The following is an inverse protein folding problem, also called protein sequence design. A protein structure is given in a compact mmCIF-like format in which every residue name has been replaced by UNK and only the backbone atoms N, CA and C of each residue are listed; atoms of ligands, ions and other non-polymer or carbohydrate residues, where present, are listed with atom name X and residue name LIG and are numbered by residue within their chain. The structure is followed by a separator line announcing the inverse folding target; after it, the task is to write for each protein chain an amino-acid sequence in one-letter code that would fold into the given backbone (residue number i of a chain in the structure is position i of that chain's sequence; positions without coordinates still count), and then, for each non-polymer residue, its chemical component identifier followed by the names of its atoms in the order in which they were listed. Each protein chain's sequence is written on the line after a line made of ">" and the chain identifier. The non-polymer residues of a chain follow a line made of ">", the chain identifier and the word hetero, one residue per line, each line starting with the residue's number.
data_IF_831432732846
#
_entry.id   IF_831432732846
#
_cell.length_a   1.000
_cell.length_b   1.000
_cell.length_c   1.000
_cell.angle_alpha   90.00
_cell.angle_beta   90.00
_cell.angle_gamma   90.00
#
_symmetry.space_group_name_H-M   'P 1'
#
loop_
_entity.id
_entity.type
_entity.pdbx_description
1 polymer ?
#
# COMPACT_ATOMS: atom_id res chain seq x y z
N UNK A 1 -7.79 -36.42 31.38
CA UNK A 1 -8.44 -35.66 30.17
C UNK A 1 -8.85 -34.44 30.20
N UNK A 2 -9.44 -33.64 31.24
CA UNK A 2 -9.85 -32.56 31.82
C UNK A 2 -8.69 -31.23 32.19
N UNK A 3 -7.15 -31.55 32.15
CA UNK A 3 -6.50 -30.87 31.56
C UNK A 3 -5.42 -30.78 30.60
N UNK A 4 -5.51 -31.64 29.48
CA UNK A 4 -5.84 -31.28 27.83
C UNK A 4 -6.34 -30.68 27.37
N UNK A 5 -7.72 -30.71 27.50
CA UNK A 5 -8.73 -29.47 27.44
C UNK A 5 -8.82 -28.23 27.46
N UNK A 6 -8.16 -28.25 29.13
CA UNK A 6 -7.31 -26.79 29.49
C UNK A 6 -6.64 -26.07 29.05
N UNK A 7 -5.45 -26.78 28.55
CA UNK A 7 -4.34 -26.49 27.83
C UNK A 7 -4.92 -25.97 26.66
N UNK A 8 -5.52 -26.73 25.94
CA UNK A 8 -6.20 -27.01 24.60
C UNK A 8 -7.27 -25.43 24.20
N UNK A 9 -8.26 -25.12 25.21
CA UNK A 9 -8.97 -24.09 25.47
C UNK A 9 -8.06 -22.45 26.07
N UNK A 10 -7.05 -22.70 26.94
CA UNK A 10 -6.16 -22.13 26.63
C UNK A 10 -4.92 -21.23 25.85
N UNK A 11 -4.77 -22.53 24.87
CA UNK A 11 -3.54 -21.93 23.13
C UNK A 11 -5.03 -21.67 22.26
N UNK A 12 -6.28 -22.15 22.94
CA UNK A 12 -7.21 -21.29 21.63
C UNK A 12 -7.79 -19.75 22.65
N UNK A 13 -7.43 -19.27 23.50
CA UNK A 13 -7.74 -18.05 24.34
C UNK A 13 -6.38 -17.13 23.87
N UNK A 14 -5.35 -17.86 23.93
CA UNK A 14 -3.93 -17.10 23.50
C UNK A 14 -3.64 -17.03 21.98
N UNK A 15 -4.74 -16.89 21.21
CA UNK A 15 -5.27 -16.42 19.95
C UNK A 15 -4.31 -14.35 20.09
N UNK A 16 -3.68 -14.28 20.37
CA UNK A 16 -2.91 -12.79 20.43
C UNK A 16 -4.33 -12.25 19.28
N UNK A 17 -4.73 -11.06 19.88
CA UNK A 17 -5.72 -10.40 18.77
C UNK A 17 -5.14 -10.00 18.07
N UNK A 18 -5.60 -10.09 17.01
CA UNK A 18 -4.79 -9.50 15.65
C UNK A 18 -5.28 -7.95 15.73
N UNK A 19 -4.41 -6.97 16.36
CA UNK A 19 -5.09 -5.60 15.74
C UNK A 19 -5.67 -5.20 14.77
N UNK A 20 -5.52 -5.83 13.38
CA UNK A 20 -5.92 -5.71 11.97
C UNK A 20 -5.96 -7.16 11.26
N UNK A 21 -6.66 -7.61 10.61
CA UNK A 21 -6.41 -8.49 9.65
C UNK A 21 -7.05 -7.95 8.62
N UNK A 22 -6.58 -8.77 7.63
CA UNK A 22 -7.14 -8.29 6.28
C UNK A 22 -6.57 -9.00 4.76
N UNK A 23 -7.79 -9.14 3.74
CA UNK A 23 -7.60 -10.58 2.89
C UNK A 23 -7.72 -9.28 1.49
N UNK A 24 -7.34 -10.41 0.18
CA UNK A 24 -7.19 -9.73 -1.07
C UNK A 24 -7.61 -10.40 -2.12
N UNK A 25 -8.42 -10.07 -2.90
CA UNK A 25 -8.05 -10.33 -4.35
C UNK A 25 -7.38 -10.49 -5.24
N UNK A 26 -7.09 -11.57 -5.62
CA UNK A 26 -5.70 -11.57 -6.77
C UNK A 26 -5.88 -12.01 -8.05
N UNK A 27 -5.52 -11.44 -9.12
CA UNK A 27 -5.51 -11.91 -10.51
C UNK A 27 -5.74 -13.30 -11.02
N UNK A 28 -6.31 -14.08 -11.13
CA UNK A 28 -6.50 -15.42 -11.10
C UNK A 28 -5.86 -16.58 -10.13
N UNK A 29 -6.53 -15.90 -8.70
CA UNK A 29 -6.01 -16.55 -8.36
C UNK A 29 -6.90 -16.40 -6.66
N UNK A 30 -8.09 -15.50 -6.96
CA UNK A 30 -9.10 -14.72 -6.43
C UNK A 30 -8.63 -14.63 -5.08
N UNK A 31 -9.58 -14.68 -4.12
CA UNK A 31 -9.59 -14.25 -2.80
C UNK A 31 -8.26 -15.31 -1.90
N UNK A 32 -7.21 -14.71 -0.94
CA UNK A 32 -6.77 -15.08 0.02
C UNK A 32 -6.66 -15.59 0.96
N UNK A 33 -6.25 -16.11 2.19
CA UNK A 33 -6.23 -16.55 3.07
C UNK A 33 -6.18 -15.25 3.89
N UNK A 34 -6.33 -14.96 4.99
CA UNK A 34 -6.33 -13.65 5.90
C UNK A 34 -4.64 -13.61 6.40
N UNK A 35 -4.12 -12.42 5.85
CA UNK A 35 -2.94 -12.07 6.51
C UNK A 35 -3.57 -10.89 8.14
N UNK A 36 -2.15 -10.87 8.90
CA UNK A 36 -2.30 -9.91 10.09
C UNK A 36 -1.08 -8.99 10.26
N UNK A 37 -1.47 -8.12 10.87
CA UNK A 37 -0.50 -7.12 11.72
C UNK A 37 1.02 -7.07 11.13
N UNK A 38 0.67 -6.84 9.96
CA UNK A 38 1.67 -6.00 9.14
C UNK A 38 2.30 -7.66 8.20
N UNK A 39 2.02 -8.75 8.16
CA UNK A 39 2.01 -10.09 7.22
C UNK A 39 1.88 -9.65 5.74
N UNK A 40 2.86 -9.87 4.94
CA UNK A 40 2.49 -9.51 3.36
C UNK A 40 0.69 -10.38 2.44
N UNK A 41 -0.16 -9.66 2.10
CA UNK A 41 -1.11 -10.19 1.35
C UNK A 41 -1.12 -9.58 -0.16
N UNK A 42 -1.62 -10.68 -0.74
CA UNK A 42 -0.54 -10.81 -2.15
C UNK A 42 0.13 -11.46 -2.32
N UNK A 43 0.90 -11.02 -3.81
CA UNK A 43 2.23 -11.56 -4.04
C UNK A 43 2.83 -10.79 -4.42
N UNK A 44 4.48 -10.97 -4.26
CA UNK A 44 5.14 -9.81 -5.00
C UNK A 44 6.42 -10.68 -6.13
N UNK A 45 6.55 -9.97 -7.38
CA UNK A 45 7.37 -10.19 -8.46
C UNK A 45 6.72 -11.25 -9.46
N UNK A 46 5.20 -11.39 -8.67
CA UNK A 46 4.56 -12.11 -10.16
C UNK A 46 3.50 -11.62 -10.90
N UNK A 47 3.42 -10.28 -11.06
CA UNK A 47 2.81 -9.48 -11.72
C UNK A 47 1.33 -10.31 -11.82
N UNK A 48 0.94 -10.37 -10.53
CA UNK A 48 -0.74 -10.51 -10.50
C UNK A 48 -1.28 -9.10 -9.43
N UNK A 49 -2.55 -8.31 -10.03
CA UNK A 49 -3.17 -7.55 -9.60
C UNK A 49 -3.64 -7.96 -8.16
N UNK A 50 -3.91 -6.91 -7.29
CA UNK A 50 -4.91 -6.95 -6.28
C UNK A 50 -5.97 -6.50 -6.87
N UNK A 51 -7.31 -7.23 -7.06
CA UNK A 51 -8.54 -6.43 -7.68
C UNK A 51 -9.51 -6.53 -6.60
N UNK A 52 -9.69 -6.60 -5.45
CA UNK A 52 -10.18 -6.21 -4.26
C UNK A 52 -9.59 -6.15 -2.72
N UNK A 53 -10.26 -6.10 -1.96
CA UNK A 53 -9.37 -5.51 -0.49
C UNK A 53 -10.38 -5.90 0.61
N UNK A 54 -10.47 -6.82 1.76
CA UNK A 54 -11.23 -6.33 2.77
C UNK A 54 -10.37 -6.25 4.31
N UNK A 55 -11.12 -5.26 4.75
CA UNK A 55 -9.78 -4.85 6.51
C UNK A 55 -10.90 -5.36 6.91
N UNK A 56 -10.40 -5.80 8.42
CA UNK A 56 -10.92 -5.77 9.83
C UNK A 56 -10.10 -5.72 11.10
N UNK A 57 -11.06 -4.99 11.88
CA UNK A 57 -9.92 -4.95 13.18
C UNK A 57 -10.82 -5.90 14.68
N UNK A 58 -10.43 -6.19 15.58
CA UNK A 58 -10.67 -7.23 16.51
C UNK A 58 -10.66 -5.94 17.99
N UNK A 59 -10.07 -4.37 17.88
CA UNK A 59 -9.92 -3.59 18.29
C UNK A 59 -11.15 -3.11 19.12
N UNK A 60 -11.95 -2.92 20.41
CA UNK A 60 -13.16 -2.39 20.70
C UNK A 60 -13.34 -0.75 20.30
N UNK A 61 -14.64 -0.99 19.66
CA UNK A 61 -14.73 0.84 19.84
C UNK A 61 -14.10 1.57 18.33
N UNK A 62 -13.19 0.43 17.85
CA UNK A 62 -12.44 1.02 16.59
C UNK A 62 -13.51 0.49 15.37
N UNK A 63 -13.38 1.43 14.36
CA UNK A 63 -13.66 0.71 12.74
C UNK A 63 -12.91 1.40 11.97
N UNK A 64 -12.42 0.77 11.02
CA UNK A 64 -11.49 0.88 9.67
C UNK A 64 -12.40 1.54 8.40
N UNK A 65 -11.87 2.13 8.27
CA UNK A 65 -12.82 2.72 6.57
C UNK A 65 -11.35 2.74 5.77
N UNK A 66 -12.19 2.12 4.68
CA UNK A 66 -11.13 1.95 3.66
C UNK A 66 -11.43 2.34 1.78
N UNK A 67 -10.48 2.64 1.05
CA UNK A 67 -11.25 3.14 -0.30
C UNK A 67 -9.92 2.41 -1.35
N UNK A 68 -10.23 2.44 -2.58
CA UNK A 68 -9.29 1.73 -3.88
C UNK A 68 -9.36 3.12 -4.69
N UNK A 69 -8.33 2.98 -5.35
CA UNK A 69 -8.26 3.23 -6.69
C UNK A 69 -7.89 2.82 -7.59
N UNK A 70 -8.93 2.76 -8.97
CA UNK A 70 -8.13 2.54 -10.06
C UNK A 70 -8.92 3.01 -11.39
N UNK A 71 -8.08 2.94 -12.64
CA UNK A 71 -7.77 3.84 -13.21
C UNK A 71 -9.21 4.58 -14.50
N UNK A 72 -9.88 3.18 -14.37
CA UNK A 72 -11.75 3.26 -14.87
C UNK A 72 -12.04 4.20 -13.93
N UNK A 73 -12.09 4.08 -12.87
CA UNK A 73 -13.53 4.14 -11.52
C UNK A 73 -13.27 5.59 -10.92
N UNK A 74 -11.51 5.60 -10.93
CA UNK A 74 -11.32 6.92 -9.83
C UNK A 74 -11.22 6.43 -8.72
N UNK A 75 -11.28 6.68 -7.48
CA UNK A 75 -11.23 6.74 -6.14
C UNK A 75 -12.92 6.67 -6.20
N UNK A 76 -12.78 5.30 -5.08
CA UNK A 76 -14.24 4.50 -4.90
C UNK A 76 -14.64 5.10 -3.77
N UNK A 77 -16.21 4.61 -3.66
CA UNK A 77 -16.64 5.01 -2.12
C UNK A 77 -15.72 4.49 -0.76
N UNK A 78 -16.16 4.99 0.16
CA UNK A 78 -15.61 4.52 1.45
C UNK A 78 -16.13 3.40 2.11
N UNK A 79 -15.48 2.24 2.08
CA UNK A 79 -16.42 1.27 3.02
C UNK A 79 -15.68 0.62 4.28
N UNK A 80 -16.79 0.68 5.09
CA UNK A 80 -16.25 0.21 6.39
C UNK A 80 -15.69 -1.71 6.43
N UNK A 81 -14.99 -1.66 8.07
CA UNK A 81 -14.49 -2.79 7.95
C UNK A 81 -15.48 -3.91 7.69
N UNK A 82 -14.60 -5.55 7.01
CA UNK A 82 -15.36 -6.15 6.47
C UNK A 82 -16.30 -6.33 5.44
N UNK A 83 -16.77 -4.58 4.66
CA UNK A 83 -17.10 -4.71 3.34
C UNK A 83 -16.18 -4.85 2.69
N UNK A 84 -16.26 -5.63 1.22
CA UNK A 84 -14.63 -4.98 -0.38
C UNK A 84 -14.89 -3.36 -0.63
N UNK A 85 -13.87 -3.66 -1.06
CA UNK A 85 -13.26 -2.26 -1.96
C UNK A 85 -12.75 -2.86 -3.07
N UNK A 86 -13.12 -2.63 -4.43
CA UNK A 86 -12.45 -2.85 -5.68
C UNK A 86 -13.53 -3.06 -6.41
N UNK A 87 -13.46 -3.53 -7.45
CA UNK A 87 -14.24 -3.93 -8.54
C UNK A 87 -14.25 -5.04 -9.59
N UNK A 88 -13.39 -5.54 -9.68
CA UNK A 88 -12.83 -6.70 -10.32
C UNK A 88 -11.79 -6.34 -11.19
N UNK A 89 -11.49 -4.37 -11.31
CA UNK A 89 -10.28 -4.31 -11.84
C UNK A 89 -9.49 -3.95 -11.27
N UNK A 90 -7.76 -3.83 -11.54
CA UNK A 90 -6.32 -3.76 -11.06
C UNK A 90 -6.93 -2.44 -9.79
N UNK A 91 -6.18 -2.55 -8.96
CA UNK A 91 -6.17 -1.61 -8.09
C UNK A 91 -4.54 -0.90 -8.41
N UNK A 92 -4.77 0.74 -8.34
CA UNK A 92 -3.41 1.59 -8.44
C UNK A 92 -3.05 2.01 -6.93
N UNK A 93 -4.23 2.18 -6.45
CA UNK A 93 -3.72 2.83 -5.12
C UNK A 93 -5.07 2.58 -3.97
N UNK A 94 -4.80 3.02 -2.74
CA UNK A 94 -5.23 2.50 -1.48
C UNK A 94 -5.47 3.87 -0.82
N UNK A 95 -6.40 3.94 -0.03
CA UNK A 95 -6.48 4.79 1.49
C UNK A 95 -7.27 4.30 2.48
N UNK A 96 -6.66 4.25 3.97
CA UNK A 96 -7.14 3.04 4.97
C UNK A 96 -7.01 4.40 6.03
N UNK A 97 -8.06 4.81 7.09
CA UNK A 97 -7.97 5.56 8.00
C UNK A 97 -8.94 4.65 9.45
N UNK A 98 -8.87 5.03 10.45
CA UNK A 98 -9.56 4.82 11.58
C UNK A 98 -10.95 6.09 12.02
N UNK A 99 -11.76 5.24 12.79
CA UNK A 99 -12.64 5.74 13.01
C UNK A 99 -13.71 5.38 14.51
N UNK A 100 -14.66 5.70 14.78
CA UNK A 100 -14.96 5.39 16.16
C UNK A 100 -13.92 5.90 17.50
N UNK A 101 -14.75 5.50 18.56
CA UNK A 101 -14.63 6.37 19.83
C UNK A 101 -12.95 6.03 19.88
N UNK A 102 -12.52 4.96 19.83
CA UNK A 102 -10.82 4.37 20.39
C UNK A 102 -9.71 5.17 19.00
N UNK A 103 -10.56 5.85 17.97
CA UNK A 103 -9.61 6.26 16.82
C UNK A 103 -8.58 7.18 17.73
N UNK A 104 -8.75 7.93 18.16
CA UNK A 104 -7.82 9.27 18.68
C UNK A 104 -6.36 8.06 19.70
N UNK A 105 -7.15 6.78 19.63
CA UNK A 105 -5.72 6.25 20.58
C UNK A 105 -4.45 5.16 19.84
N UNK A 106 -4.94 5.23 18.41
CA UNK A 106 -3.99 4.66 17.34
C UNK A 106 -4.28 5.20 15.84
N UNK A 107 -3.14 4.32 15.41
CA UNK A 107 -2.61 4.97 14.21
C UNK A 107 -2.27 3.89 13.18
N UNK A 108 -2.92 3.82 11.44
CA UNK A 108 -3.33 2.69 10.94
C UNK A 108 -2.03 2.95 9.74
N UNK A 109 -1.13 2.29 9.78
CA UNK A 109 0.27 2.07 8.85
C UNK A 109 -0.32 0.81 7.85
N UNK A 110 -0.11 2.03 6.67
CA UNK A 110 0.03 0.61 5.77
C UNK A 110 1.00 1.38 4.34
N UNK A 111 1.43 -0.11 3.28
CA UNK A 111 2.36 0.20 2.36
C UNK A 111 2.01 -0.91 1.23
N UNK A 112 1.86 -0.17 0.25
CA UNK A 112 1.91 -1.39 -1.16
C UNK A 112 3.37 -1.93 -1.96
N UNK A 113 3.64 -3.02 -2.48
CA UNK A 113 4.03 -3.58 -3.24
C UNK A 113 3.49 -3.12 -4.68
N UNK A 114 4.12 -2.02 -5.60
CA UNK A 114 3.56 -2.09 -7.08
C UNK A 114 4.18 -2.33 -8.06
N UNK A 115 3.51 -3.25 -9.09
CA UNK A 115 4.38 -3.24 -10.21
C UNK A 115 5.57 -2.34 -10.87
N UNK A 116 6.40 -3.17 -11.71
CA UNK A 116 7.62 -1.97 -12.27
C UNK A 116 8.52 -0.95 -11.16
N UNK A 117 8.02 -0.97 -9.68
CA UNK A 117 8.55 -0.45 -8.77
C UNK A 117 8.52 -0.80 -7.45
N UNK A 118 8.22 -2.26 -7.35
CA UNK A 118 8.79 -2.53 -5.73
C UNK A 118 7.55 -2.04 -4.57
N UNK A 119 8.50 -2.13 -3.53
CA UNK A 119 7.57 -1.33 -2.10
C UNK A 119 8.17 0.00 -2.24
N UNK A 120 6.84 0.88 -2.05
CA UNK A 120 6.95 1.73 -1.67
C UNK A 120 6.82 2.14 -0.12
N UNK A 121 7.12 3.37 0.22
CA UNK A 121 7.45 3.44 1.96
C UNK A 121 5.91 3.45 2.79
N UNK A 122 6.09 3.45 3.88
CA UNK A 122 4.97 3.51 4.84
C UNK A 122 3.82 4.71 4.67
N UNK A 123 2.70 4.46 5.13
CA UNK A 123 2.01 6.09 5.30
C UNK A 123 0.85 5.68 5.99
N UNK A 124 0.07 6.83 6.70
CA UNK A 124 -1.00 6.10 7.78
C UNK A 124 -2.04 7.15 7.70
N UNK A 125 -3.50 6.68 8.13
CA UNK A 125 -4.37 7.64 8.83
C UNK A 125 -5.08 8.20 7.50
N UNK A 126 -5.22 7.71 6.25
CA UNK A 126 -6.09 8.11 4.98
C UNK A 126 -5.14 9.09 4.03
N UNK A 127 -3.84 8.87 4.12
CA UNK A 127 -2.67 9.04 3.39
C UNK A 127 -2.97 8.44 1.98
N UNK A 128 -2.41 8.08 0.77
CA UNK A 128 -2.82 7.32 -0.03
C UNK A 128 -1.44 6.44 -0.09
N UNK A 129 -1.73 5.41 -0.52
CA UNK A 129 -0.63 4.21 -0.89
C UNK A 129 -0.53 3.69 -2.49
N UNK A 130 0.46 4.41 -3.15
CA UNK A 130 0.57 3.38 -4.48
C UNK A 130 0.60 4.23 -5.69
N UNK A 131 -0.13 3.87 -7.20
CA UNK A 131 0.28 4.62 -7.91
C UNK A 131 -1.29 5.71 -8.51
N UNK A 132 -0.49 6.80 -9.32
CA UNK A 132 -1.98 7.32 -9.87
C UNK A 132 -1.76 7.69 -11.25
N UNK A 133 -2.15 7.19 -12.56
CA UNK A 133 -1.58 7.75 -13.41
C UNK A 133 -0.71 7.28 -14.43
N UNK A 134 -0.06 6.00 -13.28
CA UNK A 134 1.38 4.99 -14.47
C UNK A 134 0.62 4.02 -14.99
N UNK A 135 -0.71 3.09 -14.29
CA UNK A 135 -1.28 2.48 -14.74
C UNK A 135 -0.51 0.89 -14.39
N UNK A 136 0.22 1.33 -13.13
CA UNK A 136 0.79 0.38 -12.10
C UNK A 136 0.00 -0.04 -11.29
N UNK A 137 -0.35 -1.66 -11.12
CA UNK A 137 -1.05 -2.38 -9.79
C UNK A 137 -0.17 -2.30 -8.70
N UNK A 138 -1.07 -2.13 -7.39
CA UNK A 138 -1.03 -3.10 -6.62
C UNK A 138 -1.04 -4.33 -6.68
N UNK A 139 0.10 -5.35 -6.27
CA UNK A 139 0.54 -6.85 -6.13
C UNK A 139 0.66 -7.33 -4.75
N UNK A 140 0.99 -6.33 -3.97
CA UNK A 140 0.91 -6.81 -2.76
C UNK A 140 0.58 -5.70 -1.70
N UNK A 141 0.00 -6.03 -0.19
CA UNK A 141 -0.06 -5.66 1.00
C UNK A 141 0.30 -5.64 1.57
N UNK A 142 0.56 -4.70 3.04
CA UNK A 142 0.81 -4.84 4.35
C UNK A 142 0.24 -3.67 5.22
N UNK A 143 -0.47 -4.09 6.23
CA UNK A 143 -1.33 -3.28 7.47
C UNK A 143 -0.79 -3.28 8.71
N UNK A 144 -0.74 -2.45 9.19
CA UNK A 144 -0.51 -2.31 11.03
C UNK A 144 -1.69 -1.15 11.45
N UNK A 145 -2.31 -1.94 12.45
CA UNK A 145 -2.98 -0.67 13.43
C UNK A 145 -1.58 -1.10 14.97
N UNK A 146 -1.44 0.35 15.01
CA UNK A 146 -0.43 0.87 16.10
C UNK A 146 -1.16 1.87 17.53
N UNK A 147 -0.91 1.33 18.78
CA UNK A 147 -1.28 2.46 19.87
C UNK A 147 -0.25 3.63 19.75
N UNK A 148 -0.49 4.37 19.66
CA UNK A 148 -0.38 6.22 19.83
C UNK A 148 1.41 5.91 20.63
N UNK A 149 2.39 6.13 20.22
CA UNK A 149 3.72 5.51 20.85
C UNK A 149 4.47 4.30 20.84
N UNK A 150 3.71 3.91 20.35
CA UNK A 150 4.05 2.07 19.73
C UNK A 150 5.76 2.40 19.04
N UNK A 151 6.76 1.58 19.76
CA UNK A 151 8.25 1.63 19.58
C UNK A 151 8.26 1.23 18.23
N UNK A 152 7.35 0.16 17.91
CA UNK A 152 7.23 -0.46 16.45
C UNK A 152 6.64 0.22 15.22
N UNK A 153 6.15 1.70 15.32
CA UNK A 153 5.40 2.01 14.51
C UNK A 153 6.99 2.41 13.35
N UNK A 154 6.30 2.19 11.98
CA UNK A 154 7.18 2.28 11.17
C UNK A 154 7.69 4.08 10.89
N UNK A 155 8.84 4.40 10.21
CA UNK A 155 9.45 5.28 9.90
C UNK A 155 8.31 5.59 7.77
N UNK A 156 7.33 7.00 8.19
CA UNK A 156 6.77 7.04 6.77
C UNK A 156 7.83 7.76 5.68
N UNK A 157 7.61 7.73 4.71
CA UNK A 157 8.05 8.29 3.39
C UNK A 157 6.96 8.42 2.09
N UNK A 158 7.85 7.73 1.22
CA UNK A 158 6.81 8.38 -0.03
C UNK A 158 6.06 6.73 -0.26
N UNK A 159 4.62 6.86 0.42
CA UNK A 159 4.35 5.95 -0.03
C UNK A 159 3.14 6.13 -1.18
N UNK A 160 3.23 7.32 -1.79
CA UNK A 160 2.25 7.36 -3.12
C UNK A 160 2.63 8.26 -3.86
N UNK A 161 2.62 7.77 -5.54
CA UNK A 161 2.91 8.66 -6.43
C UNK A 161 1.85 9.01 -7.47
N UNK A 162 1.78 10.31 -7.91
CA UNK A 162 0.87 10.82 -9.18
C UNK A 162 1.75 11.17 -10.30
N UNK A 163 1.31 10.35 -10.97
CA UNK A 163 1.76 11.00 -12.70
C UNK A 163 1.33 12.13 -12.91
N UNK A 164 2.35 13.20 -13.81
CA UNK A 164 2.05 14.72 -13.96
C UNK A 164 1.65 16.15 -12.56
N UNK A 165 1.79 15.13 -11.61
CA UNK A 165 2.31 15.63 -10.51
C UNK A 165 3.45 15.90 -9.68
N UNK A 166 4.03 17.13 -9.55
CA UNK A 166 5.32 17.55 -9.07
C UNK A 166 6.11 18.16 -10.34
N UNK A 167 6.91 18.01 -10.43
CA UNK A 167 8.35 18.15 -11.15
C UNK A 167 8.84 17.40 -12.53
N UNK A 168 8.59 17.87 -13.77
CA UNK A 168 9.23 17.19 -14.23
C UNK A 168 10.37 17.36 -15.00
N UNK A 169 11.37 16.73 -15.57
CA UNK A 169 12.77 17.34 -15.63
C UNK A 169 13.31 16.00 -17.03
N UNK A 170 14.21 16.78 -17.46
CA UNK A 170 14.83 15.99 -18.79
C UNK A 170 16.64 16.67 -19.01
N UNK A 171 17.03 15.80 -19.30
CA UNK A 171 18.58 15.72 -19.17
C UNK A 171 19.14 15.99 -20.65
N UNK A 172 19.52 16.85 -21.20
CA UNK A 172 20.78 16.68 -22.74
C UNK A 172 22.10 16.11 -22.18
N UNK A 173 22.73 14.94 -23.05
CA UNK A 173 23.17 14.21 -22.68
C UNK A 173 24.25 14.20 -23.97
N UNK A 174 25.55 14.67 -24.00
CA UNK A 174 26.80 14.53 -24.88
C UNK A 174 26.47 13.15 -25.75
N UNK A 175 26.40 13.97 -27.16
CA UNK A 175 26.22 12.93 -27.51
C UNK A 175 25.07 11.81 -28.50
N UNK A 176 24.16 12.09 -27.21
CA UNK A 176 22.87 11.29 -26.81
C UNK A 176 21.33 12.41 -27.23
N UNK A 177 21.51 13.79 -27.21
CA UNK A 177 20.98 14.71 -27.15
C UNK A 177 19.77 14.63 -26.07
N UNK A 178 18.89 15.41 -25.80
CA UNK A 178 17.35 15.48 -25.09
C UNK A 178 17.23 13.98 -24.87
N UNK A 179 17.22 13.51 -23.48
CA UNK A 179 16.47 12.15 -23.06
C UNK A 179 14.61 12.48 -22.70
N UNK A 180 14.64 11.32 -22.75
CA UNK A 180 12.79 11.67 -22.12
C UNK A 180 12.82 12.29 -21.17
N UNK A 181 11.47 12.87 -20.47
CA UNK A 181 11.00 13.70 -19.46
C UNK A 181 10.76 12.07 -18.43
N UNK A 182 11.65 12.62 -17.39
CA UNK A 182 11.79 11.90 -15.76
C UNK A 182 11.06 12.47 -14.95
N UNK A 183 9.99 12.13 -14.13
CA UNK A 183 9.25 13.20 -12.87
C UNK A 183 9.83 12.32 -11.76
N UNK A 184 9.23 12.92 -10.76
CA UNK A 184 9.17 12.26 -9.01
C UNK A 184 10.18 11.77 -8.74
N UNK A 185 11.65 12.16 -8.89
CA UNK A 185 12.66 11.44 -8.39
C UNK A 185 13.21 10.82 -9.30
N UNK A 186 12.63 10.10 -10.54
CA UNK A 186 12.95 9.14 -11.32
C UNK A 186 14.70 9.62 -12.28
N UNK A 187 15.21 9.00 -12.63
CA UNK A 187 16.42 9.01 -12.61
C UNK A 187 16.51 9.59 -14.24
N UNK A 188 17.28 10.88 -14.89
CA UNK A 188 17.49 11.19 -16.29
C UNK A 188 18.89 11.32 -16.46
N UNK A 189 19.89 10.67 -17.91
CA UNK A 189 20.74 11.11 -18.15
C UNK A 189 20.91 9.59 -18.58
N UNK A 190 22.47 9.55 -17.82
CA UNK A 190 23.05 7.68 -18.13
C UNK A 190 23.71 7.23 -17.33
N UNK A 191 23.68 6.18 -16.80
CA UNK A 191 25.01 5.69 -15.83
C UNK A 191 26.21 5.40 -16.46
N UNK A 192 27.15 5.24 -15.99
CA UNK A 192 28.20 3.98 -16.36
C UNK A 192 28.89 4.12 -17.70
N UNK A 193 28.38 5.23 -18.43
CA UNK A 193 28.52 5.64 -19.86
C UNK A 193 29.56 6.75 -20.45
N UNK A 194 30.38 7.31 -19.53
CA UNK A 194 31.18 8.37 -19.22
C UNK A 194 30.78 9.29 -19.88
N UNK A 195 29.31 9.57 -20.08
CA UNK A 195 28.41 11.01 -21.01
C UNK A 195 28.41 12.10 -19.90
N UNK A 196 28.74 12.95 -20.20
CA UNK A 196 28.65 14.26 -19.83
C UNK A 196 26.65 14.75 -19.54
N UNK A 197 25.98 15.34 -18.78
CA UNK A 197 25.14 16.13 -18.44
C UNK A 197 25.53 17.58 -19.48
N UNK A 198 25.07 17.89 -20.24
CA UNK A 198 25.57 19.32 -20.91
C UNK A 198 24.18 20.70 -20.75
N UNK A 199 23.06 19.88 -20.66
CA UNK A 199 22.15 20.70 -20.11
C UNK A 199 20.96 19.90 -19.18
N UNK A 200 20.11 20.79 -18.57
CA UNK A 200 18.42 20.28 -17.48
C UNK A 200 17.36 21.13 -17.96
N UNK A 201 16.28 21.05 -18.39
CA UNK A 201 15.47 21.28 -17.84
C UNK A 201 14.55 21.00 -17.54
N UNK A 202 13.55 21.52 -16.53
CA UNK A 202 12.84 21.54 -15.72
C UNK A 202 11.61 22.32 -15.92
N UNK A 203 10.37 21.51 -15.70
CA UNK A 203 9.30 22.22 -16.06
C UNK A 203 8.14 21.65 -14.32
N UNK A 204 7.07 22.53 -14.20
CA UNK A 204 6.13 22.19 -13.34
C UNK A 204 4.61 22.05 -14.26
#
# INVERSE_FOLDING_TARGET
>A
MMQIMYQRWEKLIKKKSDNVRYSVSVSDAGWQEYSANGEIAGTTGKNKAIKALTVETDIPDLNVEYTSYNKENDWQDWVNMGEETGNDKAVEAIKIKLSGEASSEYHVYYRVHVSNIGWLDWTSDGEAAGTKGYGYNIEALQIKILKNGDTNSPELGEGYRENGVGISYRAHVRNLGWQPYAENGDQTGTTGKALCIEALQIKK
#
